data_IF_519911254465
#
_entry.id   IF_519911254465
#
_cell.length_a   1.000
_cell.length_b   1.000
_cell.length_c   1.000
_cell.angle_alpha   90.00
_cell.angle_beta   90.00
_cell.angle_gamma   90.00
#
_symmetry.space_group_name_H-M   'P 1'
#
loop_
_entity.id
_entity.type
_entity.pdbx_description
1 polymer ?
#
# COMPACT_ATOMS: atom_id res chain seq x y z
N UNK A 1 -1.65 10.19 -22.21
CA UNK A 1 -1.64 10.61 -20.89
C UNK A 1 -3.72 10.97 -20.91
N UNK A 2 -4.11 10.48 -19.60
CA UNK A 2 -5.54 10.97 -19.55
C UNK A 2 -5.21 12.01 -18.12
N UNK A 3 -5.55 13.18 -17.82
CA UNK A 3 -5.80 14.25 -16.86
C UNK A 3 -6.99 14.14 -16.15
N UNK A 4 -7.92 13.81 -14.69
CA UNK A 4 -8.40 14.27 -14.20
C UNK A 4 -7.94 14.89 -13.01
N UNK A 5 -9.47 16.12 -12.41
CA UNK A 5 -9.59 16.87 -11.50
C UNK A 5 -9.86 15.66 -10.63
N UNK A 6 -9.97 16.02 -8.63
CA UNK A 6 -9.95 15.99 -7.94
C UNK A 6 -11.59 16.66 -7.83
N UNK A 7 -12.27 15.66 -7.91
CA UNK A 7 -13.61 16.49 -7.51
C UNK A 7 -14.40 16.64 -5.90
N UNK A 8 -13.41 15.30 -4.91
CA UNK A 8 -14.10 14.99 -3.86
C UNK A 8 -13.20 14.28 -3.19
N UNK A 9 -12.34 14.46 -1.61
CA UNK A 9 -11.27 14.00 -1.11
C UNK A 9 -12.43 12.94 0.24
N UNK A 10 -12.49 11.90 0.35
CA UNK A 10 -13.05 11.09 1.19
C UNK A 10 -11.58 11.13 2.04
N UNK A 11 -11.20 11.66 3.08
CA UNK A 11 -10.28 11.23 4.40
C UNK A 11 -10.89 10.32 5.34
N UNK A 12 -10.24 9.07 5.82
CA UNK A 12 -10.94 8.34 6.30
C UNK A 12 -10.88 9.31 8.15
N UNK A 13 -12.35 9.24 9.05
CA UNK A 13 -12.78 10.09 9.54
C UNK A 13 -11.98 9.80 11.01
N UNK A 14 -11.41 8.68 11.03
CA UNK A 14 -10.57 8.40 12.35
C UNK A 14 -9.09 8.46 12.45
N UNK A 15 -8.85 8.88 10.85
CA UNK A 15 -7.17 9.37 10.84
C UNK A 15 -6.67 10.35 11.60
N UNK A 16 -5.15 9.94 12.38
CA UNK A 16 -4.32 10.39 13.55
C UNK A 16 -3.00 10.39 12.93
N UNK A 17 -2.55 11.73 12.54
CA UNK A 17 -1.32 12.04 12.42
C UNK A 17 -0.14 11.43 13.23
N UNK A 18 -0.36 11.63 14.53
CA UNK A 18 0.65 11.05 15.47
C UNK A 18 0.83 9.81 15.70
N UNK A 19 0.23 8.60 14.93
CA UNK A 19 0.85 7.29 15.08
C UNK A 19 0.10 6.94 13.50
N UNK A 20 -0.07 7.44 12.80
CA UNK A 20 -0.53 7.05 11.33
C UNK A 20 -1.34 6.30 11.26
N UNK A 21 -2.34 6.37 12.47
CA UNK A 21 -3.55 5.17 12.39
C UNK A 21 -4.17 6.06 11.29
N UNK A 22 -5.26 4.49 10.95
CA UNK A 22 -6.27 4.73 9.62
C UNK A 22 -5.75 5.86 8.25
N UNK A 23 -4.66 5.52 7.97
CA UNK A 23 -4.14 6.25 7.03
C UNK A 23 -4.54 5.49 5.37
N UNK A 24 -6.05 5.73 5.00
CA UNK A 24 -6.47 5.48 4.20
C UNK A 24 -7.43 6.77 3.34
N UNK A 25 -7.38 7.17 2.08
CA UNK A 25 -8.39 8.21 1.73
C UNK A 25 -9.18 7.28 0.43
N UNK A 26 -10.34 8.02 -0.38
CA UNK A 26 -10.58 7.67 -1.63
C UNK A 26 -10.64 9.21 -2.24
N UNK A 27 -10.54 9.19 -3.85
CA UNK A 27 -10.62 10.20 -4.38
C UNK A 27 -11.49 9.80 -5.37
N UNK A 28 -12.47 10.84 -5.83
CA UNK A 28 -13.60 10.70 -6.45
C UNK A 28 -13.03 11.69 -7.52
N UNK A 29 -12.72 11.48 -8.75
CA UNK A 29 -12.50 12.15 -10.21
C UNK A 29 -13.65 12.88 -10.69
N UNK A 30 -13.86 14.00 -10.93
CA UNK A 30 -14.49 14.66 -11.90
C UNK A 30 -15.51 14.12 -12.68
N UNK A 31 -14.77 13.52 -13.90
CA UNK A 31 -15.16 12.45 -14.38
C UNK A 31 -14.66 10.92 -14.38
N UNK A 32 -15.18 10.25 -14.98
CA UNK A 32 -14.22 9.32 -15.31
C UNK A 32 -13.36 8.47 -15.86
N UNK A 33 -12.34 7.47 -15.89
CA UNK A 33 -11.09 7.08 -16.54
C UNK A 33 -12.05 6.07 -17.67
N UNK A 34 -11.29 6.31 -19.11
CA UNK A 34 -11.78 5.10 -20.00
C UNK A 34 -10.86 4.05 -19.77
N UNK A 35 -11.35 2.77 -19.34
CA UNK A 35 -10.03 1.87 -19.43
C UNK A 35 -9.58 1.96 -21.13
N UNK A 36 -8.16 1.49 -20.69
CA UNK A 36 -7.52 1.10 -21.94
C UNK A 36 -6.77 0.26 -21.79
N UNK A 37 -5.25 -0.31 -22.96
CA UNK A 37 -4.41 -1.35 -22.43
C UNK A 37 -3.34 -0.79 -21.22
N UNK A 38 -3.46 0.70 -21.05
CA UNK A 38 -3.00 1.39 -19.76
C UNK A 38 -3.34 1.79 -18.79
N UNK A 39 -4.55 1.59 -18.87
CA UNK A 39 -5.55 2.15 -17.66
C UNK A 39 -6.53 1.10 -17.50
N UNK A 40 -6.12 0.25 -16.36
CA UNK A 40 -7.11 -0.83 -15.67
C UNK A 40 -7.60 -0.46 -14.52
N UNK A 41 -8.75 -1.50 -13.83
CA UNK A 41 -8.94 -1.39 -12.33
C UNK A 41 -7.77 -2.72 -11.94
N UNK A 42 -7.71 -2.28 -10.36
CA UNK A 42 -7.26 -3.68 -9.62
C UNK A 42 -8.61 -3.66 -8.66
N UNK A 43 -8.35 -4.99 -8.81
CA UNK A 43 -9.37 -5.60 -7.72
C UNK A 43 -9.24 -5.01 -5.74
N UNK A 44 -9.90 -4.28 -5.15
CA UNK A 44 -9.57 -4.34 -3.82
C UNK A 44 -10.08 -5.96 -3.06
N UNK A 45 -8.93 -5.87 -2.03
CA UNK A 45 -8.96 -7.20 -1.56
C UNK A 45 -10.52 -7.00 -0.22
N UNK A 46 -11.74 -7.78 -0.76
CA UNK A 46 -12.69 -8.12 0.26
C UNK A 46 -12.12 -9.13 2.07
N UNK A 47 -13.23 -9.14 2.39
CA UNK A 47 -12.89 -10.05 3.57
C UNK A 47 -13.09 -11.03 3.74
N UNK A 48 -13.07 -11.83 2.17
CA UNK A 48 -12.87 -13.47 1.73
C UNK A 48 -11.54 -13.87 1.38
N UNK A 49 -10.99 -12.79 0.88
CA UNK A 49 -9.40 -13.03 0.73
C UNK A 49 -8.50 -13.60 1.18
N UNK A 50 -7.76 -14.05 1.69
CA UNK A 50 -6.77 -14.67 2.60
C UNK A 50 -5.50 -14.29 1.73
N UNK A 51 -5.13 -12.63 2.50
CA UNK A 51 -4.64 -11.86 2.19
C UNK A 51 -2.70 -13.02 2.55
N UNK A 52 -2.72 -13.21 3.99
CA UNK A 52 -1.87 -14.44 3.97
C UNK A 52 -1.41 -14.91 3.38
N UNK A 53 -1.88 -15.58 2.49
CA UNK A 53 -1.64 -16.90 1.56
C UNK A 53 -0.89 -16.23 0.26
N UNK A 54 -1.14 -15.01 -0.47
CA UNK A 54 -0.96 -14.78 -1.20
C UNK A 54 0.75 -14.55 -1.24
N UNK A 55 2.39 -14.60 -2.53
CA UNK A 55 3.00 -15.10 -1.74
C UNK A 55 3.66 -13.88 -3.11
N UNK A 56 2.88 -13.77 -4.69
CA UNK A 56 3.64 -12.72 -5.39
C UNK A 56 2.70 -11.19 -5.64
N UNK A 57 3.46 -11.05 -4.19
CA UNK A 57 3.44 -9.47 -4.28
C UNK A 57 4.44 -8.56 -5.13
N UNK A 58 4.08 -7.64 -5.12
CA UNK A 58 4.48 -6.15 -5.89
C UNK A 58 4.42 -5.44 -5.16
N UNK A 59 5.44 -3.95 -5.42
CA UNK A 59 5.01 -2.95 -4.72
C UNK A 59 5.31 -2.39 -6.30
N UNK A 60 4.53 -0.81 -6.49
CA UNK A 60 4.61 0.13 -7.37
C UNK A 60 5.21 2.15 -7.44
N UNK A 61 6.26 2.61 -7.47
CA UNK A 61 6.16 3.89 -7.61
C UNK A 61 7.18 4.32 -8.18
N UNK A 62 7.34 5.74 -7.81
CA UNK A 62 7.75 6.74 -8.46
C UNK A 62 9.19 7.11 -7.24
N UNK A 63 8.77 7.21 -6.35
CA UNK A 63 9.70 7.84 -5.30
C UNK A 63 11.09 7.37 -5.28
N UNK A 64 11.93 7.83 -4.46
CA UNK A 64 13.60 8.08 -4.57
C UNK A 64 14.18 6.86 -3.96
N UNK A 65 14.58 6.22 -4.80
CA UNK A 65 15.51 4.74 -4.97
C UNK A 65 16.46 4.85 -4.45
N UNK A 66 16.80 5.81 -3.13
CA UNK A 66 17.76 5.55 -2.07
C UNK A 66 17.19 6.30 -1.14
N UNK A 67 17.77 5.51 0.19
CA UNK A 67 17.72 6.36 1.67
C UNK A 67 18.29 7.88 1.90
N UNK A 68 17.35 9.04 1.24
CA UNK A 68 18.01 10.37 2.10
C UNK A 68 18.15 11.41 0.60
N UNK A 69 18.35 10.34 -0.78
CA UNK A 69 17.68 11.18 -1.65
C UNK A 69 16.92 11.85 -1.72
N UNK A 70 16.74 13.51 -2.33
CA UNK A 70 16.14 13.95 -3.11
C UNK A 70 15.21 14.19 -3.97
N UNK A 71 15.93 13.48 -4.96
CA UNK A 71 15.25 12.82 -6.11
C UNK A 71 14.34 11.41 -6.37
N UNK A 72 13.32 12.04 -7.30
CA UNK A 72 12.82 11.16 -7.83
C UNK A 72 12.87 10.24 -8.92
N UNK A 73 11.96 8.96 -9.07
CA UNK A 73 12.51 8.41 -10.44
C UNK A 73 11.38 8.79 -11.37
N UNK A 74 11.76 9.27 -12.60
CA UNK A 74 11.27 9.51 -13.84
C UNK A 74 10.78 8.56 -14.15
N UNK A 75 10.96 7.03 -13.87
CA UNK A 75 10.16 5.96 -14.58
C UNK A 75 9.38 5.29 -13.58
N UNK A 76 8.67 4.24 -13.67
CA UNK A 76 7.73 4.11 -12.85
C UNK A 76 8.86 2.82 -12.29
N UNK A 77 8.93 2.51 -11.49
CA UNK A 77 9.53 1.54 -10.47
C UNK A 77 8.74 0.64 -10.13
N UNK A 78 8.98 -0.53 -9.85
CA UNK A 78 8.44 -2.21 -9.23
C UNK A 78 9.24 -2.78 -8.65
N UNK A 79 9.14 -3.55 -7.55
CA UNK A 79 9.96 -4.07 -6.97
C UNK A 79 8.89 -5.64 -6.20
N UNK A 80 9.29 -6.82 -6.35
CA UNK A 80 8.69 -7.89 -5.80
C UNK A 80 9.27 -7.66 -3.97
N UNK A 81 8.19 -8.17 -3.32
CA UNK A 81 8.33 -8.31 -1.93
C UNK A 81 7.76 -9.10 -1.53
N UNK A 82 7.44 -9.40 -0.20
CA UNK A 82 7.31 -10.88 0.47
C UNK A 82 6.00 -9.86 2.09
N UNK A 83 4.85 -10.63 2.05
CA UNK A 83 4.34 -10.15 3.06
C UNK A 83 5.15 -10.98 4.58
N UNK A 84 4.82 -9.97 5.64
CA UNK A 84 5.81 -9.72 6.64
C UNK A 84 4.52 -10.25 8.00
N UNK A 85 4.49 -11.56 8.40
CA UNK A 85 3.33 -11.58 9.81
C UNK A 85 3.77 -10.72 10.55
N UNK A 86 2.33 -9.68 10.65
CA UNK A 86 2.46 -8.43 11.84
C UNK A 86 2.99 -9.40 13.22
N UNK A 87 2.43 -10.67 13.57
CA UNK A 87 3.59 -10.45 15.18
C UNK A 87 4.57 -10.23 15.20
N UNK A 88 5.44 -10.92 13.94
CA UNK A 88 7.17 -10.68 13.75
C UNK A 88 6.94 -9.15 13.60
N UNK A 89 6.75 -8.52 12.65
CA UNK A 89 6.83 -7.11 11.96
C UNK A 89 6.60 -6.66 13.47
N UNK A 90 5.99 -6.48 14.23
CA UNK A 90 5.22 -5.65 15.73
C UNK A 90 6.58 -5.96 16.78
N UNK A 91 7.01 -7.12 16.66
CA UNK A 91 8.14 -7.95 17.95
C UNK A 91 8.88 -7.11 18.36
N UNK A 92 9.86 -7.16 19.75
CA UNK A 92 10.65 -5.72 20.33
C UNK A 92 11.66 -5.87 19.33
N UNK A 93 11.62 -6.89 18.51
CA UNK A 93 13.29 -6.78 17.45
C UNK A 93 12.91 -6.20 16.22
N UNK A 94 11.83 -5.78 16.35
CA UNK A 94 11.22 -4.73 14.76
C UNK A 94 10.68 -3.29 15.13
N UNK A 95 9.29 -2.91 15.00
CA UNK A 95 8.44 -2.21 15.13
C UNK A 95 8.23 -2.23 16.78
N UNK A 96 8.57 -2.85 17.89
CA UNK A 96 8.17 -2.96 19.49
C UNK A 96 7.18 -2.24 19.48
N UNK A 97 5.54 -2.65 19.10
CA UNK A 97 4.28 -1.84 19.53
C UNK A 97 3.63 -1.21 18.59
N UNK A 98 3.98 -0.79 17.54
CA UNK A 98 3.80 0.70 16.82
C UNK A 98 2.87 0.17 15.75
N UNK A 99 2.80 -0.97 15.29
CA UNK A 99 2.07 -1.73 14.46
C UNK A 99 0.63 -2.02 14.77
N UNK A 100 -0.16 -1.54 13.65
CA UNK A 100 -1.65 -1.49 14.09
C UNK A 100 -2.54 -2.72 13.40
N UNK A 101 -3.68 -3.03 13.95
CA UNK A 101 -4.14 -4.47 13.71
C UNK A 101 -4.62 -4.28 12.04
N UNK A 102 -5.17 -2.96 11.51
CA UNK A 102 -5.22 -2.94 10.41
C UNK A 102 -3.51 -2.14 9.69
N UNK A 103 -2.61 -2.62 9.61
CA UNK A 103 -1.79 -2.29 8.98
C UNK A 103 -1.25 -3.96 8.17
N UNK A 104 -0.52 -3.98 7.44
CA UNK A 104 0.22 -5.25 6.78
C UNK A 104 1.74 -4.52 6.90
N UNK A 105 2.89 -5.59 6.52
CA UNK A 105 3.94 -5.32 6.47
C UNK A 105 4.84 -5.96 5.41
N UNK A 106 5.24 -5.65 4.40
CA UNK A 106 5.50 -6.25 3.18
C UNK A 106 7.45 -5.62 3.04
N UNK A 107 8.06 -6.70 2.55
CA UNK A 107 9.18 -6.71 2.36
C UNK A 107 10.37 -7.84 2.46
N UNK A 108 11.54 -7.68 3.22
CA UNK A 108 12.65 -8.39 3.38
C UNK A 108 13.05 -8.47 5.19
N UNK A 109 13.57 -9.51 6.11
CA UNK A 109 14.03 -9.13 7.16
C UNK A 109 15.50 -8.48 6.89
N UNK A 110 16.07 -8.63 6.11
CA UNK A 110 17.08 -7.99 5.72
C UNK A 110 17.35 -6.64 5.33
N UNK A 111 16.03 -6.06 4.89
CA UNK A 111 16.20 -5.13 3.55
C UNK A 111 16.17 -4.94 2.51
N UNK A 112 16.88 -4.07 1.92
CA UNK A 112 17.03 -3.96 0.77
C UNK A 112 16.40 -2.90 -0.59
N UNK A 113 15.05 -4.10 -0.03
CA UNK A 113 13.87 -3.76 -0.92
C UNK A 113 12.49 -3.04 0.00
N UNK A 114 11.93 -1.79 -0.92
CA UNK A 114 11.39 -1.52 0.16
C UNK A 114 10.27 0.10 -0.18
N UNK A 115 9.36 0.32 -0.20
CA UNK A 115 8.97 1.79 -0.72
C UNK A 115 9.31 2.99 0.00
N UNK A 116 9.56 4.03 -0.77
CA UNK A 116 10.34 5.04 -0.13
C UNK A 116 9.68 6.47 -0.35
N UNK A 117 10.45 7.67 0.16
CA UNK A 117 9.61 8.81 0.01
C UNK A 117 8.93 9.12 -1.44
N UNK A 118 7.46 9.55 -1.62
CA UNK A 118 7.34 9.67 -2.73
C UNK A 118 6.35 8.61 -3.34
N UNK A 119 6.18 7.12 -2.64
CA UNK A 119 5.20 6.16 -3.04
C UNK A 119 4.59 5.99 -2.13
N UNK A 120 4.02 7.10 -1.05
CA UNK A 120 2.84 7.25 -0.51
C UNK A 120 1.12 7.23 -0.79
N UNK A 121 0.60 6.15 -0.55
CA UNK A 121 -0.39 6.22 -1.20
C UNK A 121 -0.32 5.02 -2.41
N UNK A 122 0.45 4.62 -3.12
CA UNK A 122 1.02 3.66 -3.63
C UNK A 122 0.61 2.04 -3.34
N UNK A 123 0.49 1.29 -4.31
CA UNK A 123 -0.37 0.07 -4.14
C UNK A 123 0.45 -1.30 -3.57
N UNK A 124 0.35 -2.07 -2.82
CA UNK A 124 0.57 -3.58 -2.40
C UNK A 124 -0.07 -4.07 -3.25
N UNK A 125 0.52 -4.59 -4.50
CA UNK A 125 -0.43 -5.58 -5.29
C UNK A 125 0.18 -7.07 -4.80
N UNK A 126 -0.96 -8.15 -4.50
CA UNK A 126 -0.41 -9.50 -5.05
C UNK A 126 -1.51 -10.21 -5.74
N UNK A 127 -0.65 -10.88 -6.48
CA UNK A 127 -1.08 -11.77 -7.63
C UNK A 127 -2.42 -12.61 -6.99
N UNK A 128 -3.74 -13.18 -7.57
CA UNK A 128 -4.07 -14.33 -7.07
C UNK A 128 -4.22 -15.56 -7.21
N UNK A 129 -3.90 -16.49 -6.42
CA UNK A 129 -3.63 -17.79 -6.47
C UNK A 129 -4.12 -18.62 -7.52
N UNK A 130 -5.52 -18.08 -7.79
CA UNK A 130 -6.04 -19.32 -9.18
C UNK A 130 -6.44 -18.46 -10.68
N UNK A 131 -6.18 -17.18 -10.69
CA UNK A 131 -6.41 -16.18 -11.49
C UNK A 131 -5.22 -15.28 -12.00
N UNK A 132 -5.34 -15.02 -12.90
CA UNK A 132 -4.18 -13.59 -13.43
C UNK A 132 -4.66 -12.29 -12.91
N UNK A 133 -5.59 -12.31 -12.16
CA UNK A 133 -6.38 -10.94 -11.37
C UNK A 133 -5.05 -10.33 -10.51
N UNK A 134 -5.10 -9.33 -9.94
CA UNK A 134 -4.44 -8.75 -9.17
C UNK A 134 -5.10 -8.21 -8.27
N UNK A 135 -4.77 -8.15 -6.68
CA UNK A 135 -5.23 -7.64 -5.80
C UNK A 135 -4.59 -6.24 -4.89
N UNK A 136 -4.87 -5.36 -4.92
CA UNK A 136 -4.60 -4.33 -3.72
C UNK A 136 -4.74 -4.52 -2.30
N UNK A 137 -4.05 -4.94 -1.54
CA UNK A 137 -3.88 -5.74 -0.68
C UNK A 137 -3.29 -4.95 0.51
N UNK A 138 -3.01 -3.84 0.09
CA UNK A 138 -2.10 -2.96 1.02
C UNK A 138 -2.19 -1.82 0.00
N UNK A 139 -2.04 0.01 0.65
CA UNK A 139 -2.02 1.78 0.66
C UNK A 139 -0.39 1.59 1.18
N UNK A 140 0.57 1.80 0.13
CA UNK A 140 1.91 2.33 0.89
C UNK A 140 1.63 3.75 2.51
N UNK A 141 1.99 3.35 3.28
CA UNK A 141 1.52 4.05 4.64
C UNK A 141 2.96 4.97 4.55
N UNK A 142 3.85 4.48 5.60
CA UNK A 142 5.02 4.66 6.59
C UNK A 142 6.15 3.38 6.25
N UNK A 143 7.05 3.99 7.19
CA UNK A 143 8.18 3.06 7.69
C UNK A 143 9.26 3.89 8.19
N UNK A 144 10.04 2.42 9.06
CA UNK A 144 11.09 3.78 9.81
C UNK A 144 12.62 3.76 8.60
N UNK A 145 12.44 4.61 7.79
CA UNK A 145 13.55 4.95 7.17
C UNK A 145 13.21 3.64 5.52
N UNK A 146 13.95 3.91 4.97
CA UNK A 146 13.70 3.07 3.50
C UNK A 146 14.84 1.71 3.74
N UNK A 147 13.78 0.47 2.99
CA UNK A 147 15.21 -0.68 3.06
C UNK A 147 15.87 -1.28 4.36
N UNK A 148 15.40 -0.70 5.33
CA UNK A 148 16.49 -1.04 6.78
C UNK A 148 16.44 -2.74 7.08
N UNK A 149 17.06 -3.44 7.21
CA UNK A 149 16.96 -4.67 8.10
C UNK A 149 15.76 -4.55 9.21
N UNK A 150 14.62 -5.49 9.11
CA UNK A 150 14.09 -5.70 10.30
C UNK A 150 12.80 -4.63 10.39
N UNK A 151 12.85 -3.08 9.23
CA UNK A 151 12.33 -2.45 9.25
C UNK A 151 11.68 -1.98 8.05
N UNK A 152 10.55 -3.35 7.66
CA UNK A 152 9.83 -2.99 6.19
C UNK A 152 8.96 -2.11 5.93
N UNK A 153 8.46 -1.94 5.04
CA UNK A 153 7.33 -1.09 4.67
C UNK A 153 6.23 -1.47 5.30
N UNK A 154 5.50 -0.48 6.08
CA UNK A 154 4.12 -0.24 6.97
C UNK A 154 3.60 0.13 5.85
N UNK A 155 2.25 -0.63 5.51
CA UNK A 155 1.19 -0.41 4.43
C UNK A 155 -0.19 -0.51 5.16
N UNK A 156 -1.49 0.49 4.78
CA UNK A 156 -2.59 0.16 5.43
C UNK A 156 -3.83 -0.78 4.73
N UNK A 157 -4.87 -1.45 5.13
CA UNK A 157 -5.10 -2.65 4.80
C UNK A 157 -6.53 -2.14 4.53
N UNK A 158 -6.26 -2.75 2.71
CA UNK A 158 -8.08 -2.06 2.46
C UNK A 158 -8.69 -3.09 2.60
N UNK A 159 -8.82 -4.23 2.64
CA UNK A 159 -9.36 -5.32 3.83
C UNK A 159 -10.28 -4.93 5.05
N UNK A 160 -9.22 -4.22 6.06
CA UNK A 160 -9.73 -4.09 6.92
C UNK A 160 -10.64 -3.08 6.69
N UNK A 161 -10.50 -1.72 5.90
CA UNK A 161 -11.39 -0.80 5.65
C UNK A 161 -12.27 -1.12 4.72
N UNK A 162 -12.73 -2.38 4.39
CA UNK A 162 -13.86 -3.00 3.09
C UNK A 162 -15.33 -2.11 3.51
N UNK A 163 -15.27 -1.91 4.38
CA UNK A 163 -16.58 -1.82 4.39
C UNK A 163 -16.98 0.16 4.60
N UNK A 164 -15.73 0.53 5.10
CA UNK A 164 -15.57 2.38 4.77
C UNK A 164 -15.87 2.67 3.47
N UNK A 165 -14.81 2.37 2.45
CA UNK A 165 -15.02 2.07 1.52
C UNK A 165 -15.96 2.06 0.64
N UNK A 166 -16.65 0.97 0.71
CA UNK A 166 -17.98 1.14 0.08
C UNK A 166 -19.35 1.58 0.34
N UNK A 167 -19.27 2.19 1.88
CA UNK A 167 -20.17 3.24 2.32
C UNK A 167 -19.57 4.92 1.87
N UNK A 168 -18.58 5.08 1.33
CA UNK A 168 -18.26 5.90 0.51
C UNK A 168 -18.73 6.17 -0.87
N UNK A 169 -18.29 4.74 -1.36
CA UNK A 169 -18.92 4.90 -2.45
C UNK A 169 -19.94 4.55 -3.08
N UNK A 170 -21.40 4.83 -1.85
CA UNK A 170 -22.29 4.33 -2.40
C UNK A 170 -22.96 3.32 -2.56
#
# INVERSE_FOLDING_TARGET
>A
AQVRQIKKLFRHENYKRSDISNDIALLELDEPVECSPYIQLACVADPTLSVPELQNCWIAGWGTTTEGDEDTSDSLQEAKVQLIDVQLCNSSGWYGGEIHTHNLCAGYPQGNIDTCQGDSGGPLMCQDNHTDSWWVVGVTSWGRGCARAKLPGVYTSPQYFYDWILAQMG
#
